data_IF_568617041829
#
_entry.id   IF_568617041829
#
_cell.length_a   1.000
_cell.length_b   1.000
_cell.length_c   1.000
_cell.angle_alpha   90.00
_cell.angle_beta   90.00
_cell.angle_gamma   90.00
#
_symmetry.space_group_name_H-M   'P 1'
#
loop_
_entity.id
_entity.type
_entity.pdbx_description
1 polymer ?
#
# COMPACT_ATOMS: atom_id res chain seq x y z
N UNK A 1 13.88 4.22 9.18
CA UNK A 1 13.09 3.44 8.01
C UNK A 1 12.61 2.39 7.77
N UNK A 2 12.71 1.70 8.77
CA UNK A 2 11.80 0.46 9.35
C UNK A 2 10.40 0.92 9.33
N UNK A 3 9.81 1.63 9.95
CA UNK A 3 8.95 2.11 10.32
C UNK A 3 8.23 2.29 9.07
N UNK A 4 8.74 3.43 7.94
CA UNK A 4 8.20 3.86 6.96
C UNK A 4 7.43 2.60 6.02
N UNK A 5 8.60 1.34 5.88
CA UNK A 5 7.81 0.48 4.78
C UNK A 5 7.04 -0.30 5.88
N UNK A 6 7.08 -0.76 6.98
CA UNK A 6 6.33 -1.12 8.02
C UNK A 6 4.70 -0.59 7.59
N UNK A 7 4.59 0.82 7.72
CA UNK A 7 3.31 1.61 7.63
C UNK A 7 3.02 1.60 6.28
N UNK A 8 3.93 1.30 5.31
CA UNK A 8 3.41 1.62 3.26
C UNK A 8 2.71 -0.43 3.40
N UNK A 9 3.45 -1.27 3.95
CA UNK A 9 3.27 -2.30 3.57
C UNK A 9 1.66 -2.56 4.30
N UNK A 10 1.80 -2.05 5.68
CA UNK A 10 0.17 -2.27 6.34
C UNK A 10 -1.15 -1.16 5.89
N UNK A 11 -0.43 -0.36 5.15
CA UNK A 11 -1.58 0.82 4.13
C UNK A 11 -1.71 -0.18 2.90
N UNK A 12 -1.06 -0.96 2.38
CA UNK A 12 -1.18 -1.62 1.04
C UNK A 12 -2.30 -3.05 1.56
N UNK A 13 -1.89 -4.09 2.65
CA UNK A 13 -2.47 -4.76 3.21
C UNK A 13 -4.38 -4.19 3.43
N UNK A 14 -4.59 -2.91 3.88
CA UNK A 14 -5.40 -2.33 3.84
C UNK A 14 -6.48 -2.08 3.46
N UNK A 15 -5.56 -1.64 2.14
CA UNK A 15 -6.26 -0.99 0.57
C UNK A 15 -6.86 -2.64 0.49
N UNK A 16 -5.67 -3.14 -0.06
CA UNK A 16 -6.08 -4.53 -0.41
C UNK A 16 -7.40 -5.22 0.22
N UNK A 17 -7.61 -4.92 1.25
CA UNK A 17 -8.38 -5.52 2.38
C UNK A 17 -9.68 -5.03 1.87
N UNK A 18 -10.17 -3.46 1.88
CA UNK A 18 -11.22 -2.91 1.74
C UNK A 18 -11.67 -3.21 0.11
N UNK A 19 -10.56 -3.10 -1.00
CA UNK A 19 -11.27 -3.24 -2.25
C UNK A 19 -12.07 -4.63 -1.96
N UNK A 20 -11.26 -5.90 -1.36
CA UNK A 20 -11.88 -6.85 -1.42
C UNK A 20 -13.34 -7.01 -0.55
N UNK A 21 -13.68 -6.61 0.16
CA UNK A 21 -14.65 -6.46 0.45
C UNK A 21 -15.78 -5.94 -0.46
N UNK A 22 -15.57 -4.44 -1.12
CA UNK A 22 -16.10 -3.58 -2.03
C UNK A 22 -16.54 -4.80 -3.03
N UNK A 23 -16.12 -5.16 -3.57
CA UNK A 23 -15.71 -6.19 -4.67
C UNK A 23 -16.92 -7.30 -4.31
N UNK A 24 -16.44 -8.08 -3.35
CA UNK A 24 -17.16 -9.14 -3.13
C UNK A 24 -18.46 -9.31 -2.44
N UNK A 25 -18.40 -8.09 -1.51
CA UNK A 25 -19.39 -8.23 -1.02
C UNK A 25 -21.18 -6.79 -1.13
N UNK A 26 -20.28 -6.00 -2.38
CA UNK A 26 -21.07 -5.67 -2.82
C UNK A 26 -21.32 -3.93 -1.86
N UNK A 27 -22.22 -2.81 -2.10
CA UNK A 27 -22.11 -1.67 -1.52
C UNK A 27 -22.45 -1.54 0.49
N UNK A 28 -22.95 -2.86 0.47
CA UNK A 28 -23.53 -2.89 2.20
C UNK A 28 -22.05 -3.19 2.64
N UNK A 29 -20.97 -3.65 2.48
CA UNK A 29 -20.11 -3.56 3.03
C UNK A 29 -19.29 -2.26 3.55
N UNK A 30 -19.94 -0.67 2.55
CA UNK A 30 -19.16 0.15 3.08
C UNK A 30 -19.40 0.64 4.51
N UNK A 31 -20.86 -0.07 4.81
CA UNK A 31 -21.06 0.27 6.61
C UNK A 31 -20.40 -0.66 7.78
N UNK A 32 -19.06 -1.43 6.81
CA UNK A 32 -18.37 -2.09 8.16
C UNK A 32 -16.55 -1.56 7.38
N UNK A 33 -16.60 -1.39 6.38
CA UNK A 33 -15.15 -0.76 6.10
C UNK A 33 -15.18 0.83 6.09
N UNK A 34 -16.25 1.59 6.35
CA UNK A 34 -16.21 3.17 6.24
C UNK A 34 -17.47 3.42 7.41
N UNK A 35 -17.47 3.06 8.31
CA UNK A 35 -18.61 3.27 9.36
C UNK A 35 -19.14 4.28 9.54
N UNK A 36 -18.01 5.83 9.29
CA UNK A 36 -18.09 7.43 9.44
C UNK A 36 -18.85 8.08 8.38
N UNK A 37 -19.16 7.23 7.07
CA UNK A 37 -19.41 7.28 6.17
C UNK A 37 -20.63 6.84 5.49
N UNK A 38 -21.51 8.44 5.37
CA UNK A 38 -22.80 7.89 4.96
C UNK A 38 -22.98 7.29 3.85
N UNK A 39 -23.91 6.34 3.56
CA UNK A 39 -24.42 5.25 2.43
C UNK A 39 -24.24 6.23 1.24
N UNK A 40 -23.40 5.92 -0.01
CA UNK A 40 -23.41 6.44 -1.01
C UNK A 40 -22.95 5.94 -2.21
N UNK A 41 -23.92 5.34 -2.95
CA UNK A 41 -23.40 4.56 -4.58
C UNK A 41 -22.43 4.87 -5.51
N UNK A 42 -22.27 5.97 -5.31
CA UNK A 42 -21.47 7.19 -6.29
C UNK A 42 -20.33 6.48 -5.89
N UNK A 43 -19.71 7.30 -4.43
CA UNK A 43 -18.60 6.75 -3.98
C UNK A 43 -18.28 5.64 -3.55
N UNK A 44 -19.24 4.52 -3.68
CA UNK A 44 -18.72 2.80 -3.71
C UNK A 44 -18.40 2.24 -5.08
N UNK A 45 -18.71 3.22 -6.01
CA UNK A 45 -18.20 2.79 -7.57
C UNK A 45 -17.25 3.57 -8.24
N UNK A 46 -16.94 4.98 -7.43
CA UNK A 46 -15.52 5.47 -7.26
C UNK A 46 -14.75 4.99 -6.83
N UNK A 47 -14.91 4.16 -5.49
CA UNK A 47 -14.08 3.19 -4.72
C UNK A 47 -13.50 1.72 -5.68
N UNK A 48 -14.24 1.50 -6.14
CA UNK A 48 -13.71 0.09 -6.78
C UNK A 48 -13.61 0.22 -8.37
N UNK A 49 -12.98 1.99 -8.72
CA UNK A 49 -12.75 2.27 -9.75
C UNK A 49 -11.23 2.63 -9.73
N UNK A 50 -10.89 3.31 -8.28
CA UNK A 50 -9.52 3.73 -8.00
C UNK A 50 -8.43 3.00 -6.77
N UNK A 51 -9.39 2.27 -6.31
CA UNK A 51 -8.91 1.58 -5.41
C UNK A 51 -7.51 0.32 -6.37
N UNK A 52 -7.86 -0.28 -7.18
CA UNK A 52 -6.81 -0.63 -7.95
C UNK A 52 -5.61 -0.32 -8.72
N UNK A 53 -5.87 1.07 -8.51
CA UNK A 53 -4.83 2.12 -9.13
C UNK A 53 -3.71 2.25 -7.94
N UNK A 54 -4.62 2.26 -6.84
CA UNK A 54 -3.57 2.82 -5.66
C UNK A 54 -3.35 1.68 -5.35
N UNK A 55 -3.53 0.52 -4.67
CA UNK A 55 -2.99 -0.39 -4.80
C UNK A 55 -1.61 -0.64 -5.50
N UNK A 56 -1.88 -0.37 -6.48
CA UNK A 56 -0.78 -0.67 -8.17
C UNK A 56 0.33 0.31 -7.56
N UNK A 57 0.25 1.68 -6.98
CA UNK A 57 1.04 2.59 -6.69
C UNK A 57 1.67 2.48 -5.37
N UNK A 58 1.00 1.60 -4.32
CA UNK A 58 1.72 1.59 -2.87
C UNK A 58 2.48 0.38 -3.62
N UNK A 59 2.17 -0.60 -3.85
CA UNK A 59 3.12 -1.86 -4.64
C UNK A 59 4.43 -1.01 -5.46
N UNK A 60 4.21 -0.02 -6.55
CA UNK A 60 5.61 0.27 -6.74
C UNK A 60 6.70 1.19 -5.81
N UNK A 61 5.90 1.69 -5.21
CA UNK A 61 6.59 2.92 -3.64
C UNK A 61 7.21 1.83 -2.56
N UNK A 62 6.96 0.80 -2.56
CA UNK A 62 7.41 -0.09 -1.79
C UNK A 62 8.42 -1.05 -2.07
N UNK A 63 8.38 -1.30 -3.49
CA UNK A 63 9.53 -2.06 -4.36
C UNK A 63 10.51 -1.39 -4.47
N UNK A 64 10.10 0.14 -4.93
CA UNK A 64 11.86 1.10 -4.98
C UNK A 64 12.42 1.55 -3.62
N UNK A 65 11.26 1.74 -2.81
CA UNK A 65 12.35 1.93 -1.24
C UNK A 65 12.94 0.79 -0.86
N UNK A 66 12.65 -0.72 -1.38
CA UNK A 66 13.09 -1.75 -0.79
C UNK A 66 14.75 -2.07 -1.70
N UNK A 67 14.41 -1.71 -3.40
CA UNK A 67 15.86 -1.58 -4.14
C UNK A 67 16.70 -0.67 -3.43
N UNK A 68 16.44 0.85 -3.19
CA UNK A 68 17.22 1.59 -2.87
C UNK A 68 18.21 1.32 -1.34
N UNK A 69 16.85 0.74 -0.65
CA UNK A 69 17.79 -0.41 0.49
C UNK A 69 18.87 -0.80 0.33
N UNK A 70 18.54 -2.24 -0.43
CA UNK A 70 19.71 -3.08 -1.04
C UNK A 70 20.58 -2.23 -1.54
N UNK A 71 20.66 -1.18 -2.49
CA UNK A 71 21.93 -0.61 -3.07
C UNK A 71 22.33 0.28 -2.17
N UNK A 72 21.87 0.90 -1.46
CA UNK A 72 22.93 1.64 -0.29
C UNK A 72 23.34 0.88 0.87
N UNK A 73 22.64 -0.29 0.99
CA UNK A 73 23.80 -1.71 1.54
C UNK A 73 24.73 -2.19 1.05
N UNK A 74 24.52 -2.09 0.06
CA UNK A 74 25.97 -2.58 -1.13
C UNK A 74 26.59 -1.63 -1.22
N UNK A 75 26.51 -0.33 -1.33
CA UNK A 75 27.43 0.59 -1.37
C UNK A 75 28.52 0.89 0.14
N UNK A 76 28.09 0.55 0.68
CA UNK A 76 28.73 0.53 2.05
C UNK A 76 29.44 -0.56 2.56
N UNK A 77 29.19 -1.55 2.52
CA UNK A 77 29.89 -2.67 2.22
C UNK A 77 31.43 -2.77 1.11
N UNK A 78 30.72 -1.99 -0.05
CA UNK A 78 32.36 -2.03 -0.94
C UNK A 78 33.36 -0.78 -0.40
N UNK A 79 33.11 0.16 0.56
CA UNK A 79 33.93 0.94 0.87
C UNK A 79 34.65 0.71 1.93
N UNK A 80 33.93 -0.29 3.09
CA UNK A 80 34.49 -0.70 3.93
C UNK A 80 35.75 -1.91 4.00
N UNK A 81 35.96 -2.18 2.69
CA UNK A 81 37.06 -3.67 2.12
C UNK A 81 38.18 -2.55 1.35
N UNK A 82 38.00 -1.65 1.55
CA UNK A 82 38.99 -0.85 0.81
C UNK A 82 39.78 0.33 1.88
N UNK A 83 39.84 -0.10 3.36
CA UNK A 83 41.12 0.36 4.14
C UNK A 83 42.04 -0.26 4.39
N UNK A 84 43.50 -0.26 4.14
CA UNK A 84 44.48 -0.54 4.33
C UNK A 84 44.80 -1.26 5.81
#
# INVERSE_FOLDING_TARGET
MATLLNNLTESLIETRHRYRMLKNNGIESMTNIYPAIPWNAELYYQLLATLPEEIFRLEQKIVKIENDLKSASKVNLSLSSRQP
#
